data_IF_190468515869
#
_entry.id   IF_190468515869
#
_cell.length_a   1.000
_cell.length_b   1.000
_cell.length_c   1.000
_cell.angle_alpha   90.00
_cell.angle_beta   90.00
_cell.angle_gamma   90.00
#
_symmetry.space_group_name_H-M   'P 1'
#
loop_
_entity.id
_entity.type
_entity.pdbx_description
1 polymer ?
#
# COMPACT_ATOMS: atom_id res chain seq x y z
N UNK A 1 32.14 -17.62 -10.29
CA UNK A 1 30.79 -16.51 -10.62
C UNK A 1 31.14 -15.36 -10.26
N UNK A 2 31.00 -14.26 -10.73
CA UNK A 2 30.80 -13.01 -10.76
C UNK A 2 29.29 -13.17 -10.51
N UNK A 3 29.31 -12.40 -9.05
CA UNK A 3 27.87 -12.28 -8.20
C UNK A 3 27.43 -10.93 -9.36
N UNK A 4 25.54 -11.59 -9.15
CA UNK A 4 24.84 -10.91 -9.75
C UNK A 4 24.38 -9.68 -9.20
N UNK A 5 25.00 -8.90 -9.46
CA UNK A 5 24.34 -7.50 -9.18
C UNK A 5 22.97 -6.87 -8.70
N UNK A 6 22.15 -7.05 -10.11
CA UNK A 6 20.81 -6.76 -9.66
C UNK A 6 20.21 -7.85 -9.36
N UNK A 7 19.65 -7.54 -8.34
CA UNK A 7 18.94 -8.65 -7.34
C UNK A 7 17.08 -8.81 -7.62
N UNK A 8 16.35 -9.65 -7.73
CA UNK A 8 15.05 -9.81 -7.63
C UNK A 8 14.08 -10.03 -6.94
N UNK A 9 12.82 -8.69 -7.07
CA UNK A 9 12.09 -8.77 -5.75
C UNK A 9 10.60 -9.38 -6.73
N UNK A 10 10.15 -10.34 -5.97
CA UNK A 10 9.25 -10.89 -6.38
C UNK A 10 7.71 -11.01 -5.12
N UNK A 11 6.64 -10.56 -5.89
CA UNK A 11 5.49 -10.47 -4.92
C UNK A 11 4.88 -11.63 -4.56
N UNK A 12 4.32 -12.08 -3.67
CA UNK A 12 4.27 -13.98 -3.47
C UNK A 12 2.60 -13.44 -3.10
N UNK A 13 1.76 -14.23 -3.99
CA UNK A 13 0.19 -14.04 -4.31
C UNK A 13 -0.14 -15.74 -4.11
N UNK A 14 -1.19 -16.26 -3.90
CA UNK A 14 -2.29 -16.74 -3.98
C UNK A 14 -1.44 -17.94 -5.10
N UNK A 15 -0.96 -17.72 -6.35
CA UNK A 15 -0.59 -18.62 -7.13
C UNK A 15 1.05 -18.76 -6.83
N UNK A 16 1.40 -18.34 -6.62
CA UNK A 16 3.05 -18.08 -6.19
C UNK A 16 3.32 -18.78 -4.88
N UNK A 17 2.50 -19.17 -3.97
CA UNK A 17 2.82 -19.08 -2.62
C UNK A 17 3.54 -20.49 -2.03
N UNK A 18 3.29 -21.88 -2.79
CA UNK A 18 3.74 -22.93 -2.90
C UNK A 18 5.45 -22.69 -2.84
N UNK A 19 5.20 -24.18 -1.36
CA UNK A 19 6.94 -24.32 -1.71
C UNK A 19 7.81 -24.94 -3.49
N UNK A 20 6.90 -25.76 -3.87
CA UNK A 20 7.43 -25.88 -4.86
C UNK A 20 7.95 -24.60 -6.16
N UNK A 21 7.08 -24.05 -6.00
CA UNK A 21 6.66 -22.39 -6.96
C UNK A 21 7.65 -21.68 -6.11
N UNK A 22 8.13 -21.43 -5.03
CA UNK A 22 8.93 -20.37 -4.50
C UNK A 22 11.01 -20.87 -4.52
N UNK A 23 10.60 -22.24 -4.88
CA UNK A 23 12.02 -23.22 -5.33
C UNK A 23 12.35 -22.96 -6.58
N UNK A 24 11.49 -23.16 -7.49
CA UNK A 24 11.78 -23.06 -9.01
C UNK A 24 12.11 -21.17 -9.21
N UNK A 25 10.76 -20.45 -8.30
CA UNK A 25 11.52 -18.66 -8.71
C UNK A 25 12.75 -18.61 -7.94
N UNK A 26 13.17 -18.99 -7.00
CA UNK A 26 14.54 -19.20 -6.32
C UNK A 26 15.50 -19.13 -7.36
N UNK A 27 15.56 -21.05 -8.05
CA UNK A 27 16.45 -21.32 -8.30
C UNK A 27 16.66 -20.59 -10.29
N UNK A 28 15.56 -19.70 -10.23
CA UNK A 28 15.52 -18.85 -11.87
C UNK A 28 16.18 -17.15 -11.29
N UNK A 29 16.44 -16.65 -10.18
CA UNK A 29 16.91 -15.56 -9.79
C UNK A 29 16.10 -14.60 -8.96
N UNK A 30 15.39 -15.11 -8.19
CA UNK A 30 14.73 -14.71 -6.99
C UNK A 30 15.69 -14.65 -6.15
N UNK A 31 15.71 -13.59 -5.53
CA UNK A 31 16.45 -12.93 -4.57
C UNK A 31 15.57 -12.63 -2.93
N UNK A 32 14.09 -12.29 -3.61
CA UNK A 32 13.77 -11.19 -2.37
C UNK A 32 12.49 -11.73 -2.85
N UNK A 33 11.50 -12.42 -1.69
CA UNK A 33 10.10 -12.87 -1.66
C UNK A 33 9.85 -11.32 -0.73
N UNK A 34 8.40 -10.79 -1.49
CA UNK A 34 7.90 -9.42 -1.10
C UNK A 34 6.44 -9.59 -0.63
N UNK A 35 6.23 -9.71 0.58
CA UNK A 35 4.77 -10.28 1.68
C UNK A 35 4.41 -8.62 1.95
N UNK A 36 3.23 -8.38 0.60
CA UNK A 36 2.12 -7.01 0.67
C UNK A 36 1.20 -7.19 1.57
N UNK A 37 1.74 -6.28 2.68
CA UNK A 37 0.56 -6.38 4.33
C UNK A 37 -1.27 -5.60 3.40
N UNK A 38 -1.14 -5.19 2.31
CA UNK A 38 -2.18 -4.40 2.00
C UNK A 38 -3.00 -5.76 1.56
N UNK A 39 -2.78 -6.93 1.59
CA UNK A 39 -3.85 -8.23 0.80
C UNK A 39 -3.47 -9.38 1.65
N UNK A 40 -2.07 -9.83 2.22
CA UNK A 40 -2.11 -10.44 3.11
C UNK A 40 -2.11 -11.15 4.38
N UNK A 41 -2.41 -11.54 4.80
CA UNK A 41 -2.69 -12.02 6.82
C UNK A 41 -1.89 -12.26 6.92
N UNK A 42 -1.27 -12.15 8.28
CA UNK A 42 -0.16 -12.80 8.73
C UNK A 42 -0.03 -14.39 9.22
N UNK A 43 -1.19 -15.03 8.51
CA UNK A 43 -1.19 -16.76 8.56
C UNK A 43 -0.48 -17.17 7.04
N UNK A 44 -1.24 -16.26 6.10
CA UNK A 44 -0.39 -16.31 4.70
C UNK A 44 0.84 -15.75 4.82
N UNK A 45 1.19 -14.87 5.93
CA UNK A 45 2.87 -14.79 5.75
C UNK A 45 3.62 -15.60 6.56
N UNK A 46 3.20 -16.33 7.50
CA UNK A 46 3.59 -17.30 8.20
C UNK A 46 4.19 -18.70 7.09
N UNK A 47 3.14 -18.78 6.52
CA UNK A 47 3.35 -19.91 5.60
C UNK A 47 4.42 -19.77 4.79
N UNK A 48 4.58 -18.52 3.97
CA UNK A 48 5.36 -18.04 3.49
C UNK A 48 7.11 -18.23 3.71
N UNK A 49 7.14 -17.60 4.94
CA UNK A 49 8.70 -17.28 5.89
C UNK A 49 8.81 -18.77 5.89
N UNK A 50 7.73 -19.73 6.64
CA UNK A 50 7.83 -20.87 6.59
C UNK A 50 8.55 -21.52 5.58
N UNK A 51 8.38 -21.68 4.23
CA UNK A 51 8.62 -22.29 3.27
C UNK A 51 10.24 -21.37 2.60
N UNK A 52 10.19 -20.06 3.03
CA UNK A 52 11.53 -19.69 2.64
C UNK A 52 12.64 -20.22 3.42
N UNK A 53 12.33 -20.41 5.11
CA UNK A 53 13.01 -20.59 5.52
C UNK A 53 13.82 -21.98 5.27
N UNK A 54 12.76 -22.89 5.59
CA UNK A 54 13.47 -24.20 4.64
C UNK A 54 14.18 -24.81 3.68
N UNK A 55 14.07 -23.57 2.42
CA UNK A 55 14.73 -23.49 1.42
C UNK A 55 16.01 -23.09 1.85
N UNK A 56 16.16 -22.25 2.65
CA UNK A 56 17.18 -21.80 3.14
C UNK A 56 18.68 -22.50 3.92
N UNK A 57 17.67 -23.51 4.33
CA UNK A 57 18.62 -25.03 5.10
C UNK A 57 18.84 -25.54 3.96
N UNK A 58 18.11 -26.27 3.04
CA UNK A 58 18.18 -26.66 2.20
C UNK A 58 19.02 -26.23 0.53
N UNK A 59 19.53 -25.18 0.79
CA UNK A 59 20.27 -24.76 -0.82
C UNK A 59 20.95 -23.49 -0.23
N UNK A 60 21.70 -23.53 1.05
CA UNK A 60 22.49 -22.38 1.45
C UNK A 60 23.86 -22.01 0.31
N UNK A 61 24.43 -22.93 -0.51
CA UNK A 61 25.47 -22.73 -1.14
C UNK A 61 25.40 -22.51 -2.47
N UNK A 62 24.57 -22.68 -3.46
CA UNK A 62 23.64 -22.66 -4.33
C UNK A 62 23.49 -21.56 -5.47
N UNK A 63 22.53 -20.67 -4.36
CA UNK A 63 21.60 -19.56 -4.83
C UNK A 63 22.28 -18.81 -4.00
N UNK A 64 22.73 -18.60 -2.93
CA UNK A 64 22.78 -18.05 -1.64
C UNK A 64 21.29 -17.89 -0.93
N UNK A 65 21.25 -16.76 0.27
CA UNK A 65 19.82 -17.06 1.24
C UNK A 65 18.73 -16.40 0.23
N UNK A 66 17.56 -16.36 0.22
CA UNK A 66 16.27 -16.03 -0.50
C UNK A 66 16.09 -15.11 0.76
N UNK A 67 15.96 -13.77 0.87
CA UNK A 67 15.57 -12.61 1.69
C UNK A 67 13.62 -12.68 1.84
N UNK A 68 13.57 -11.65 2.55
CA UNK A 68 12.08 -11.26 2.93
C UNK A 68 11.83 -10.17 3.15
N UNK A 69 10.86 -9.88 2.52
CA UNK A 69 10.70 -7.81 2.39
C UNK A 69 8.86 -8.08 3.02
N UNK A 70 8.39 -7.54 4.31
CA UNK A 70 7.22 -7.33 4.53
C UNK A 70 7.38 -5.37 4.13
N UNK A 71 6.50 -5.86 2.81
CA UNK A 71 5.77 -4.51 3.04
C UNK A 71 4.62 -3.77 3.41
N UNK A 72 4.63 -2.46 4.29
CA UNK A 72 3.59 -2.32 5.16
C UNK A 72 2.35 -1.75 3.96
N UNK A 73 1.31 -1.55 4.65
CA UNK A 73 -0.07 -0.86 3.70
C UNK A 73 -0.09 0.65 3.49
N UNK A 74 0.71 1.30 5.01
CA UNK A 74 0.50 2.37 4.93
C UNK A 74 -0.90 3.30 5.14
N UNK A 75 -0.65 4.60 4.86
CA UNK A 75 -2.29 5.47 5.02
C UNK A 75 -2.70 5.50 4.19
N UNK A 76 -3.60 4.76 3.10
CA UNK A 76 -3.71 4.92 2.19
C UNK A 76 -5.22 5.27 2.52
N UNK A 77 -5.59 6.42 1.37
CA UNK A 77 -6.85 6.64 0.95
C UNK A 77 -7.24 6.03 -0.10
N UNK A 78 -8.96 5.53 0.50
CA UNK A 78 -9.73 5.00 -0.39
C UNK A 78 -10.83 5.46 -0.46
N UNK A 79 -11.81 4.86 -1.69
CA UNK A 79 -13.33 4.84 -1.60
C UNK A 79 -13.60 4.01 -0.98
N UNK A 80 -15.20 4.05 -0.64
CA UNK A 80 -15.77 3.17 0.13
C UNK A 80 -16.35 1.93 -0.83
N UNK A 81 -16.85 0.80 0.05
CA UNK A 81 -17.72 -0.42 -0.57
C UNK A 81 -18.44 0.08 -1.60
N UNK A 82 -18.31 -0.40 -2.45
CA UNK A 82 -19.57 -0.43 -4.09
C UNK A 82 -20.08 -1.65 -3.88
N UNK A 83 -21.09 -2.09 -3.81
CA UNK A 83 -21.97 -3.46 -4.60
C UNK A 83 -22.04 -3.35 -6.37
N UNK A 84 -22.13 -2.65 -6.34
CA UNK A 84 -21.73 -2.70 -8.06
C UNK A 84 -21.03 -1.58 -8.83
N UNK A 85 -20.50 -1.60 -9.75
CA UNK A 85 -19.57 -0.99 -10.55
C UNK A 85 -20.62 0.71 -11.11
N UNK A 86 -19.85 1.61 -11.05
CA UNK A 86 -20.44 2.99 -11.38
C UNK A 86 -19.44 3.69 -12.68
N UNK A 87 -20.17 3.57 -13.52
CA UNK A 87 -19.69 4.51 -14.61
C UNK A 87 -20.17 5.70 -14.79
N UNK A 88 -19.17 6.46 -14.53
CA UNK A 88 -18.61 8.16 -14.57
C UNK A 88 -18.45 8.77 -16.38
N UNK A 89 -18.98 9.62 -16.34
CA UNK A 89 -19.00 10.05 -17.52
C UNK A 89 -18.05 11.47 -17.30
N UNK A 90 -17.29 11.80 -18.51
CA UNK A 90 -17.03 13.64 -18.59
C UNK A 90 -17.64 14.75 -18.31
N UNK A 91 -17.70 15.73 -17.35
CA UNK A 91 -19.01 16.23 -16.71
C UNK A 91 -20.12 16.04 -16.28
N UNK A 92 -20.09 14.62 -15.43
CA UNK A 92 -20.78 14.32 -14.08
C UNK A 92 -20.24 14.78 -13.35
N UNK A 93 -20.99 15.18 -12.39
CA UNK A 93 -21.17 16.46 -10.87
C UNK A 93 -21.59 15.17 -10.20
N UNK A 94 -20.52 15.00 -9.30
CA UNK A 94 -20.63 13.65 -8.07
C UNK A 94 -19.98 14.57 -6.49
N UNK A 95 -20.76 14.10 -5.56
CA UNK A 95 -20.38 14.34 -4.22
C UNK A 95 -19.17 13.55 -3.61
N UNK A 96 -17.77 13.70 -3.46
CA UNK A 96 -16.66 13.20 -2.70
C UNK A 96 -17.26 12.99 -0.85
N UNK A 97 -17.67 12.38 -0.39
CA UNK A 97 -17.94 12.52 1.07
C UNK A 97 -17.32 11.91 1.98
N UNK A 98 -17.32 12.39 3.42
CA UNK A 98 -16.38 11.65 4.56
C UNK A 98 -17.64 10.94 5.05
N UNK A 99 -18.94 11.39 5.23
CA UNK A 99 -19.67 10.62 5.74
C UNK A 99 -19.89 9.30 6.08
N UNK A 100 -20.06 8.88 7.02
CA UNK A 100 -19.92 7.15 7.61
C UNK A 100 -21.35 6.38 6.70
N UNK A 101 -22.26 7.19 6.62
CA UNK A 101 -23.78 6.64 6.48
C UNK A 101 -24.01 6.04 4.92
N UNK A 102 -22.87 6.59 4.23
CA UNK A 102 -22.78 6.69 2.44
C UNK A 102 -21.50 5.79 2.51
N UNK A 103 -22.17 5.10 1.17
CA UNK A 103 -20.64 4.16 1.12
C UNK A 103 -20.66 4.68 -0.91
N UNK A 104 -20.54 3.86 -1.84
CA UNK A 104 -20.21 4.24 -2.88
C UNK A 104 -21.59 4.00 -4.05
N UNK A 105 -22.08 5.17 -4.08
CA UNK A 105 -23.46 5.29 -4.74
C UNK A 105 -23.30 6.59 -5.75
N UNK A 106 -24.35 6.10 -7.22
CA UNK A 106 -23.95 7.09 -8.31
C UNK A 106 -23.76 8.37 -8.25
N UNK A 107 -24.49 9.62 -7.07
CA UNK A 107 -24.13 10.74 -6.86
C UNK A 107 -23.21 11.24 -6.07
N UNK A 108 -22.51 9.99 -5.42
CA UNK A 108 -22.07 10.81 -3.70
C UNK A 108 -21.02 9.34 -3.22
N UNK A 109 -19.69 9.61 -3.52
CA UNK A 109 -18.75 8.82 -3.40
C UNK A 109 -18.11 8.81 -1.84
N UNK A 110 -18.07 7.74 -1.14
CA UNK A 110 -17.69 7.78 0.38
C UNK A 110 -15.98 7.93 -0.01
N UNK A 111 -15.00 8.62 1.07
CA UNK A 111 -13.65 8.65 0.90
C UNK A 111 -13.26 8.64 2.74
N UNK A 112 -12.53 7.58 2.77
CA UNK A 112 -12.02 7.34 3.87
C UNK A 112 -10.91 8.12 4.98
N UNK A 113 -10.49 8.94 4.53
CA UNK A 113 -10.11 10.52 4.92
C UNK A 113 -10.58 11.40 5.39
N UNK A 114 -10.95 11.26 6.39
CA UNK A 114 -11.97 12.64 7.71
C UNK A 114 -11.43 13.97 7.40
N UNK A 115 -9.77 14.13 7.04
CA UNK A 115 -9.05 15.39 6.79
C UNK A 115 -9.77 15.84 5.36
N UNK A 116 -9.88 15.05 4.48
CA UNK A 116 -10.26 15.42 3.25
C UNK A 116 -10.83 16.50 2.75
N UNK A 117 -12.09 17.58 3.21
CA UNK A 117 -12.66 18.81 3.56
C UNK A 117 -11.71 19.62 4.17
N UNK A 118 -10.84 19.64 5.07
CA UNK A 118 -10.03 20.48 5.14
C UNK A 118 -8.83 20.95 4.47
N UNK A 119 -8.55 19.62 4.12
CA UNK A 119 -6.98 19.71 2.87
C UNK A 119 -7.04 19.97 1.58
N UNK A 120 -8.82 19.57 1.28
CA UNK A 120 -8.31 20.17 -0.32
C UNK A 120 -9.42 21.87 -0.67
N UNK A 121 -9.17 22.20 -1.37
CA UNK A 121 -9.79 23.39 -1.74
C UNK A 121 -10.07 23.40 -3.10
N UNK A 122 -11.24 24.28 -3.46
CA UNK A 122 -11.49 24.48 -4.45
C UNK A 122 -11.03 24.79 -5.42
N UNK A 123 -10.90 23.49 -6.75
CA UNK A 123 -9.79 23.89 -8.07
C UNK A 123 -9.10 23.09 -7.74
N UNK A 124 -8.64 22.46 -6.78
CA UNK A 124 -8.18 21.10 -6.51
C UNK A 124 -8.76 19.87 -7.29
N UNK A 125 -6.97 18.74 -7.96
CA UNK A 125 -7.53 17.90 -8.52
C UNK A 125 -7.56 16.44 -7.39
N UNK A 126 -8.63 15.79 -8.00
CA UNK A 126 -8.35 14.03 -7.24
C UNK A 126 -8.25 13.66 -8.16
N UNK A 127 -7.52 12.64 -8.32
CA UNK A 127 -7.47 10.99 -8.73
C UNK A 127 -8.19 10.12 -7.95
N UNK A 128 -8.59 8.84 -8.72
CA UNK A 128 -8.62 8.08 -8.06
C UNK A 128 -8.35 6.73 -9.51
N UNK A 129 -8.58 5.50 -8.57
CA UNK A 129 -7.89 4.31 -9.48
C UNK A 129 -6.53 4.42 -10.28
N UNK A 130 -5.80 4.90 -9.33
CA UNK A 130 -3.78 5.10 -10.12
C UNK A 130 -4.03 6.09 -11.11
N UNK A 131 -5.00 6.98 -10.80
CA UNK A 131 -4.78 8.31 -12.22
C UNK A 131 -6.06 7.97 -13.13
N UNK A 132 -6.87 7.18 -13.46
CA UNK A 132 -7.42 6.77 -14.42
C UNK A 132 -8.60 7.65 -14.32
N UNK A 133 -9.21 7.82 -13.42
CA UNK A 133 -10.22 8.99 -13.08
C UNK A 133 -10.07 9.59 -12.42
N UNK A 134 -10.17 10.99 -12.89
CA UNK A 134 -9.58 12.51 -12.53
C UNK A 134 -11.03 13.02 -12.58
N UNK A 135 -10.64 14.11 -11.46
CA UNK A 135 -12.05 15.35 -10.73
C UNK A 135 -11.43 16.39 -10.36
N UNK A 136 -12.42 17.50 -10.91
CA UNK A 136 -11.99 19.06 -9.89
C UNK A 136 -13.25 19.29 -9.26
N UNK A 137 -12.58 19.73 -7.73
CA UNK A 137 -12.96 20.02 -6.95
C UNK A 137 -14.01 21.56 -7.38
N UNK A 138 -15.34 21.43 -7.45
CA UNK A 138 -15.78 22.80 -7.72
C UNK A 138 -16.25 23.29 -6.61
N UNK A 139 -16.77 22.86 -5.31
CA UNK A 139 -17.19 23.56 -4.39
C UNK A 139 -16.88 22.51 -3.36
N UNK A 140 -17.28 23.04 -2.06
CA UNK A 140 -17.33 22.45 -0.31
C UNK A 140 -17.87 22.18 0.29
N UNK A 141 -18.46 21.89 1.46
CA UNK A 141 -19.18 21.89 3.15
C UNK A 141 -18.46 21.60 3.20
N UNK A 142 -19.58 21.04 4.44
CA UNK A 142 -18.96 20.31 6.11
C UNK A 142 -18.11 19.09 5.48
N UNK A 143 -18.87 18.27 4.79
CA UNK A 143 -19.13 16.50 4.59
C UNK A 143 -18.75 16.21 3.88
N UNK A 144 -18.72 17.15 1.78
CA UNK A 144 -18.77 16.54 0.51
C UNK A 144 -18.33 17.64 0.09
N UNK A 145 -17.24 17.38 -1.22
CA UNK A 145 -16.50 17.93 -2.23
C UNK A 145 -17.46 17.66 -3.16
N UNK A 146 -18.30 19.05 -3.68
CA UNK A 146 -18.72 19.09 -5.13
C UNK A 146 -17.99 18.86 -6.17
N UNK A 147 -17.86 17.70 -7.23
CA UNK A 147 -16.61 17.71 -8.02
C UNK A 147 -17.86 17.65 -9.41
N UNK A 148 -16.62 18.05 -10.15
CA UNK A 148 -16.75 17.47 -11.84
C UNK A 148 -16.10 16.92 -12.26
N UNK A 149 -16.21 15.31 -12.59
CA UNK A 149 -15.66 14.64 -13.31
C UNK A 149 -14.73 14.60 -14.61
N UNK A 150 -13.45 14.88 -14.83
CA UNK A 150 -12.99 15.15 -15.74
C UNK A 150 -12.14 14.27 -16.88
N UNK A 151 -12.17 13.32 -16.18
CA UNK A 151 -11.62 11.55 -16.72
C UNK A 151 -12.69 10.70 -16.18
N UNK A 152 -13.31 10.19 -17.27
CA UNK A 152 -14.25 8.94 -16.87
C UNK A 152 -13.85 8.02 -16.57
N UNK A 153 -14.96 6.47 -16.42
CA UNK A 153 -14.21 5.49 -16.07
C UNK A 153 -15.13 4.59 -15.08
N UNK A 154 -15.49 3.33 -14.87
CA UNK A 154 -15.98 2.51 -14.31
C UNK A 154 -15.56 2.55 -12.86
N UNK A 155 -16.07 2.66 -12.17
CA UNK A 155 -15.29 2.83 -10.43
C UNK A 155 -15.89 2.11 -9.52
N UNK A 156 -14.99 0.85 -9.44
CA UNK A 156 -15.57 -0.04 -8.34
C UNK A 156 -14.98 0.11 -6.97
N UNK A 157 -15.58 -1.07 -6.25
CA UNK A 157 -14.93 -0.78 -4.85
C UNK A 157 -13.29 -0.63 -4.42
N UNK A 158 -13.32 0.29 -2.86
CA UNK A 158 -12.57 0.60 -2.62
C UNK A 158 -11.00 1.26 -3.69
N UNK A 159 -11.35 1.62 -4.35
CA UNK A 159 -10.50 2.17 -5.14
C UNK A 159 -9.27 3.38 -4.70
N UNK A 160 -8.08 3.37 -5.03
CA UNK A 160 -7.12 4.30 -4.64
C UNK A 160 -7.18 5.53 -5.00
N UNK A 161 -7.08 6.90 -3.61
CA UNK A 161 -7.63 7.96 -4.02
C UNK A 161 -6.55 8.93 -3.90
N UNK A 162 -5.91 9.63 -4.64
CA UNK A 162 -4.65 10.27 -4.21
C UNK A 162 -5.14 11.48 -4.85
N UNK A 163 -4.64 13.05 -3.77
CA UNK A 163 -4.60 13.99 -3.94
C UNK A 163 -3.44 14.95 -4.44
N UNK A 164 -3.20 15.03 -5.59
CA UNK A 164 -2.06 15.61 -5.80
C UNK A 164 -1.75 17.20 -5.15
N UNK A 165 -0.43 17.39 -4.84
CA UNK A 165 -0.18 18.67 -4.40
C UNK A 165 -0.78 18.95 -2.96
N UNK A 166 -1.40 18.23 -2.46
CA UNK A 166 -2.31 18.46 -0.79
C UNK A 166 -1.65 17.63 0.14
N UNK A 167 -0.84 18.18 0.90
CA UNK A 167 -0.47 17.82 2.04
C UNK A 167 -1.57 17.10 3.10
N UNK A 168 -1.40 15.72 3.24
CA UNK A 168 -2.50 14.76 3.70
C UNK A 168 -1.75 14.64 5.23
N UNK A 169 -2.67 14.88 6.39
CA UNK A 169 -2.27 14.78 7.69
C UNK A 169 -3.15 13.55 8.00
N UNK A 170 -1.78 12.23 7.79
CA UNK A 170 -2.15 11.23 8.14
C UNK A 170 -0.95 10.61 9.12
N UNK A 171 -1.00 9.78 9.77
CA UNK A 171 0.43 9.15 10.48
C UNK A 171 0.64 8.75 9.63
N UNK A 172 2.52 8.16 9.58
CA UNK A 172 3.42 7.92 8.89
C UNK A 172 3.34 5.98 9.22
N UNK A 173 3.11 5.75 9.58
CA UNK A 173 2.46 4.23 10.24
C UNK A 173 1.62 4.23 11.04
N UNK A 174 0.54 3.59 10.39
CA UNK A 174 -0.94 3.29 11.02
C UNK A 174 -0.92 2.02 11.70
N UNK A 175 -2.37 2.25 12.76
CA UNK A 175 -2.23 1.16 13.85
C UNK A 175 -2.05 -0.76 13.06
N UNK A 176 -2.52 -0.51 11.94
CA UNK A 176 -2.43 -1.83 10.93
C UNK A 176 -1.05 -1.88 10.86
N UNK A 177 -0.02 -0.89 10.45
CA UNK A 177 1.38 -1.31 10.10
C UNK A 177 2.14 -1.30 11.09
N UNK A 178 1.70 -0.88 12.50
CA UNK A 178 2.57 -1.11 14.20
C UNK A 178 2.09 -2.89 14.61
N UNK A 179 1.41 -3.18 13.95
CA UNK A 179 1.34 -4.75 13.95
C UNK A 179 1.83 -5.19 12.92
N UNK A 180 1.81 -4.77 11.96
CA UNK A 180 2.48 -5.84 10.68
C UNK A 180 4.50 -6.07 10.84
N UNK A 181 4.58 -4.50 11.62
CA UNK A 181 6.40 -4.21 12.00
C UNK A 181 6.68 -5.42 13.30
N UNK A 182 5.44 -5.01 14.04
CA UNK A 182 5.52 -6.03 15.38
C UNK A 182 5.92 -7.83 14.78
N UNK A 183 4.87 -8.05 14.12
CA UNK A 183 4.90 -9.26 13.37
C UNK A 183 6.03 -9.67 12.42
N UNK A 184 6.63 -8.81 11.67
CA UNK A 184 7.82 -8.73 11.45
C UNK A 184 8.94 -8.96 12.09
N UNK A 185 9.16 -8.28 13.20
CA UNK A 185 10.26 -7.94 14.28
C UNK A 185 10.02 -9.58 15.22
N UNK A 186 8.83 -10.03 15.46
CA UNK A 186 9.32 -11.21 15.80
C UNK A 186 9.64 -12.60 15.03
N UNK A 187 9.26 -12.62 13.96
CA UNK A 187 9.95 -13.36 12.47
C UNK A 187 10.98 -13.07 11.85
N UNK A 188 11.90 -12.13 12.70
CA UNK A 188 13.23 -12.24 12.06
C UNK A 188 12.95 -11.40 10.36
N UNK A 189 12.11 -10.64 10.01
CA UNK A 189 12.06 -10.22 8.84
C UNK A 189 13.57 -9.69 8.67
N UNK A 190 14.21 -9.65 7.61
CA UNK A 190 14.96 -8.80 7.22
C UNK A 190 14.90 -7.47 6.72
N UNK A 191 14.00 -7.11 6.17
CA UNK A 191 13.53 -5.85 4.98
C UNK A 191 12.03 -5.61 5.58
N UNK A 192 12.48 -4.60 5.86
CA UNK A 192 10.82 -3.62 6.21
C UNK A 192 10.73 -2.48 5.13
N UNK A 193 9.72 -2.85 4.14
CA UNK A 193 9.42 -1.43 3.42
C UNK A 193 7.90 -0.47 3.89
N UNK A 194 8.77 0.72 3.96
CA UNK A 194 7.84 1.52 4.64
C UNK A 194 7.06 2.27 3.65
N UNK A 195 5.48 1.86 3.44
CA UNK A 195 4.75 2.93 2.18
C UNK A 195 4.89 4.25 2.48
N UNK A 196 4.60 5.50 1.36
CA UNK A 196 3.73 6.61 1.15
C UNK A 196 5.08 7.32 2.25
N UNK A 197 6.36 7.86 2.55
CA UNK A 197 7.04 8.09 2.74
C UNK A 197 7.54 8.97 2.58
N UNK A 198 7.08 10.70 3.57
CA UNK A 198 6.80 11.90 2.91
C UNK A 198 7.99 13.03 3.52
N UNK A 199 8.68 12.12 4.28
CA UNK A 199 9.73 13.31 5.27
C UNK A 199 10.69 12.19 5.47
N UNK A 200 11.90 12.75 6.10
CA UNK A 200 12.72 12.01 7.18
C UNK A 200 12.20 11.38 8.46
N UNK A 201 11.55 12.41 8.80
CA UNK A 201 10.92 11.82 9.95
C UNK A 201 10.04 10.33 10.53
N UNK A 202 9.36 10.17 9.10
CA UNK A 202 8.64 8.79 8.76
C UNK A 202 9.43 7.63 8.48
N UNK A 203 10.70 7.71 8.60
CA UNK A 203 11.72 7.07 8.34
C UNK A 203 12.40 6.96 10.02
N UNK A 204 12.68 8.27 10.57
CA UNK A 204 12.94 8.23 11.79
C UNK A 204 11.86 7.30 12.61
N UNK A 205 11.06 7.81 12.55
CA UNK A 205 9.82 6.97 13.15
C UNK A 205 9.56 5.44 13.56
N UNK A 206 9.73 5.17 12.28
CA UNK A 206 10.22 3.16 12.24
C UNK A 206 11.62 2.68 12.89
N UNK A 207 12.92 3.66 12.58
CA UNK A 207 13.53 3.40 13.03
C UNK A 207 14.33 3.50 14.48
N UNK A 208 13.26 3.99 14.91
CA UNK A 208 13.22 4.10 16.57
C UNK A 208 12.11 2.95 17.11
N UNK A 209 11.02 2.86 16.45
CA UNK A 209 10.60 1.21 16.70
C UNK A 209 11.32 -0.14 16.55
N UNK A 210 12.22 -0.48 15.50
CA UNK A 210 13.42 -1.13 15.26
C UNK A 210 14.18 -1.03 16.52
N UNK A 211 14.93 -0.07 16.61
CA UNK A 211 15.98 0.42 17.80
C UNK A 211 15.27 -0.40 18.71
N UNK A 212 13.83 0.54 19.56
CA UNK A 212 13.46 -0.10 20.73
C UNK A 212 13.43 -1.92 21.14
N UNK A 213 13.02 -2.51 19.86
CA UNK A 213 12.90 -3.43 20.13
C UNK A 213 13.65 -4.55 19.45
N UNK A 214 15.06 -3.99 19.49
CA UNK A 214 16.32 -4.51 19.13
C UNK A 214 16.46 -5.30 17.77
N UNK A 215 15.68 -4.82 16.77
CA UNK A 215 15.70 -5.50 15.24
C UNK A 215 16.60 -4.71 14.62
N UNK A 216 17.05 -5.99 13.69
CA UNK A 216 18.50 -5.23 12.64
C UNK A 216 17.62 -5.34 11.64
N UNK A 217 16.14 -5.39 11.66
CA UNK A 217 15.86 -5.14 10.26
C UNK A 217 16.32 -3.86 9.09
N UNK A 218 16.45 -3.77 8.02
CA UNK A 218 16.73 -2.85 7.26
C UNK A 218 15.65 -2.08 6.76
N UNK A 219 15.63 -1.02 6.27
CA UNK A 219 14.46 -0.06 6.27
C UNK A 219 14.77 0.03 4.99
N UNK A 220 13.50 0.02 4.01
CA UNK A 220 13.35 0.75 2.09
C UNK A 220 12.22 1.83 2.63
N UNK A 221 12.94 2.91 2.22
CA UNK A 221 11.91 4.06 1.90
C UNK A 221 10.85 3.99 0.71
N UNK A 222 9.14 4.11 0.56
CA UNK A 222 9.33 4.14 -1.09
C UNK A 222 8.54 5.70 -1.13
N UNK A 223 9.00 5.82 -1.73
CA UNK A 223 8.84 7.28 -2.41
C UNK A 223 7.45 7.26 -3.09
N UNK A 224 6.48 7.66 -2.99
CA UNK A 224 5.20 7.36 -3.80
C UNK A 224 4.17 8.45 -4.00
N UNK A 225 4.59 9.96 -3.33
CA UNK A 225 3.80 11.01 -3.62
C UNK A 225 5.44 12.00 -4.11
N UNK A 226 4.51 13.43 -4.53
CA UNK A 226 5.32 14.34 -4.68
C UNK A 226 4.16 15.62 -4.06
N UNK A 227 5.12 15.18 -1.91
CA UNK A 227 4.90 15.95 -1.33
C UNK A 227 5.91 16.79 -0.79
#
# INVERSE_FOLDING_TARGET
MNPIKTKIIATIGPSTNSFSMLKKMHANGMDVVRLNMSHATHEDALLIIDHVNKLNKDQSDKYGPLGILLDTQGPEIRTGVSNQDIDLKVGDIVNLTIRDDVDVETSSIKINYKGLIKSVSKGSKITIDNGLMNFKVLAKDKENLRCCVLDGGTLGSKRHVNLPGVRVDLPSITKKDKKDITFAIKNNIPFIALSFVRSPSDVTELRTILKRKKSTAKIIAKIENQE
#
